data_IF_032436740011
#
_entry.id   IF_032436740011
#
_cell.length_a   1.000
_cell.length_b   1.000
_cell.length_c   1.000
_cell.angle_alpha   90.00
_cell.angle_beta   90.00
_cell.angle_gamma   90.00
#
_symmetry.space_group_name_H-M   'P 1'
#
loop_
_entity.id
_entity.type
_entity.pdbx_description
1 polymer ?
#
# COMPACT_ATOMS: atom_id res chain seq x y z
N UNK A 1 -1.74 -9.35 -2.48
CA UNK A 1 -1.46 -8.15 -3.46
C UNK A 1 -0.91 -7.06 -2.49
N UNK A 2 -0.22 -5.94 -2.71
CA UNK A 2 0.87 -5.10 -1.67
C UNK A 2 0.37 -3.74 -2.44
N UNK A 3 -0.36 -3.27 -0.82
CA UNK A 3 -0.70 -1.78 -0.87
C UNK A 3 0.54 -0.53 -0.49
N UNK A 4 0.98 0.27 -1.32
CA UNK A 4 1.39 1.30 -0.40
C UNK A 4 0.69 2.34 0.32
N UNK A 5 1.23 2.66 1.51
CA UNK A 5 0.59 3.38 2.40
C UNK A 5 1.31 4.30 2.96
N UNK A 6 1.28 5.91 2.47
CA UNK A 6 1.93 6.88 3.16
C UNK A 6 0.96 7.39 4.45
N UNK A 7 1.69 7.73 5.91
CA UNK A 7 0.15 8.02 6.76
C UNK A 7 1.16 9.27 7.26
N UNK A 8 -0.14 10.35 7.41
CA UNK A 8 0.62 11.39 7.79
C UNK A 8 0.04 11.83 9.62
N UNK A 9 0.77 11.94 10.28
CA UNK A 9 0.30 12.79 11.20
C UNK A 9 -0.59 13.62 11.26
N UNK A 10 -1.44 13.93 12.56
CA UNK A 10 -2.05 15.16 12.71
C UNK A 10 -1.59 15.98 12.86
N UNK A 11 -0.16 15.88 13.51
CA UNK A 11 0.74 17.19 13.96
C UNK A 11 2.27 16.71 13.39
N UNK A 12 2.34 18.29 12.15
CA UNK A 12 3.33 18.35 11.09
C UNK A 12 4.59 18.00 11.71
N UNK A 13 4.66 17.46 13.30
CA UNK A 13 6.43 17.26 13.42
C UNK A 13 6.73 15.38 14.10
N UNK A 14 5.42 15.12 14.33
CA UNK A 14 5.63 13.89 15.31
C UNK A 14 5.50 12.61 13.71
N UNK A 15 6.45 11.50 14.37
CA UNK A 15 6.39 10.31 13.65
C UNK A 15 5.34 9.26 13.82
N UNK A 16 4.37 8.92 12.80
CA UNK A 16 2.65 7.99 12.94
C UNK A 16 3.37 6.58 13.81
N UNK A 17 2.83 6.73 15.09
CA UNK A 17 2.90 5.54 16.00
C UNK A 17 2.26 4.58 15.32
N UNK A 18 3.03 3.17 14.53
CA UNK A 18 1.98 2.34 13.99
C UNK A 18 1.59 1.47 15.44
N UNK A 19 0.07 0.77 15.26
CA UNK A 19 0.14 -0.08 16.72
C UNK A 19 -0.11 -1.72 15.29
N UNK A 20 0.64 -2.45 15.43
CA UNK A 20 0.29 -3.39 14.62
C UNK A 20 -0.27 -4.07 14.72
N UNK A 21 -1.20 -4.36 15.72
CA UNK A 21 -2.93 -5.03 15.66
C UNK A 21 -3.84 -4.33 15.43
N UNK A 22 -3.56 -2.77 15.04
CA UNK A 22 -4.80 -1.95 14.06
C UNK A 22 -3.95 -2.07 13.06
N UNK A 23 -2.58 -2.12 12.69
CA UNK A 23 -2.46 -2.68 11.05
C UNK A 23 -2.51 -3.72 10.25
N UNK A 24 -2.52 -4.66 11.00
CA UNK A 24 -2.98 -5.92 11.11
C UNK A 24 -4.70 -6.05 10.74
N UNK A 25 -5.15 -5.47 11.09
CA UNK A 25 -6.89 -5.10 11.21
C UNK A 25 -7.49 -4.16 10.04
N UNK A 26 -6.60 -3.23 9.49
CA UNK A 26 -6.46 -2.58 8.46
C UNK A 26 -6.24 -3.60 7.09
N UNK A 27 -5.30 -4.07 6.91
CA UNK A 27 -5.37 -5.48 5.74
C UNK A 27 -6.19 -6.46 6.02
N UNK A 28 -6.90 -6.36 7.18
CA UNK A 28 -8.10 -7.68 6.86
C UNK A 28 -9.72 -7.18 6.50
N UNK A 29 -9.48 -5.27 7.02
CA UNK A 29 -10.97 -4.58 6.64
C UNK A 29 -10.84 -4.19 4.94
N UNK A 30 -9.37 -4.26 4.73
CA UNK A 30 -9.54 -3.80 2.86
C UNK A 30 -9.28 -5.38 2.31
N UNK A 31 -9.31 -5.93 2.87
CA UNK A 31 -9.78 -7.60 1.85
C UNK A 31 -11.66 -7.81 1.95
N UNK A 32 -11.97 -7.32 2.98
CA UNK A 32 -13.64 -7.70 2.79
C UNK A 32 -14.25 -7.15 1.68
N UNK A 33 -14.21 -6.05 0.97
CA UNK A 33 -15.17 -5.58 0.25
C UNK A 33 -14.51 -5.88 -1.43
N UNK A 34 -13.62 -6.72 -1.09
CA UNK A 34 -13.02 -7.44 -2.39
C UNK A 34 -14.20 -8.11 -3.51
N UNK A 35 -14.14 -8.39 -4.15
CA UNK A 35 -15.30 -9.37 -5.18
C UNK A 35 -15.41 -10.88 -4.61
N UNK A 36 -15.85 -11.47 -5.11
CA UNK A 36 -16.30 -13.35 -4.59
C UNK A 36 -15.30 -13.71 -4.93
N UNK A 37 -14.88 -13.77 -6.10
CA UNK A 37 -13.27 -14.27 -7.25
C UNK A 37 -12.49 -13.87 -5.87
N UNK A 38 -11.80 -13.02 -5.65
CA UNK A 38 -10.74 -12.61 -5.13
C UNK A 38 -10.88 -13.76 -3.58
N UNK A 39 -11.81 -13.49 -3.04
CA UNK A 39 -12.25 -13.57 -1.81
C UNK A 39 -12.43 -15.59 -1.38
N UNK A 40 -12.90 -15.91 -2.90
CA UNK A 40 -12.73 -17.50 -2.77
C UNK A 40 -11.23 -17.86 -2.85
N UNK A 41 -10.68 -16.99 -3.97
CA UNK A 41 -9.58 -17.72 -4.00
C UNK A 41 -8.43 -17.32 -2.72
N UNK A 42 -8.78 -16.26 -2.01
CA UNK A 42 -7.79 -15.97 -0.48
C UNK A 42 -8.75 -17.35 0.12
N UNK A 43 -9.39 -17.38 0.28
CA UNK A 43 -10.31 -18.38 1.32
C UNK A 43 -9.88 -19.79 1.22
N UNK A 44 -11.15 -20.39 0.06
CA UNK A 44 -11.46 -21.51 -0.41
C UNK A 44 -9.99 -22.04 -1.20
N UNK A 45 -9.62 -21.29 -2.11
CA UNK A 45 -8.53 -22.02 -3.16
C UNK A 45 -7.04 -21.73 -2.61
N UNK A 46 -7.31 -21.04 -2.15
CA UNK A 46 -5.37 -20.64 -1.38
C UNK A 46 -4.27 -19.86 -2.54
N UNK A 47 -5.00 -19.91 -3.43
CA UNK A 47 -4.32 -19.28 -5.18
C UNK A 47 -3.50 -18.00 -4.67
N UNK A 48 -4.78 -17.33 -3.81
CA UNK A 48 -3.90 -15.64 -3.51
C UNK A 48 -3.40 -15.71 -1.76
N UNK A 49 -2.76 -15.08 -2.21
CA UNK A 49 -1.81 -15.19 -0.51
C UNK A 49 -2.12 -13.70 0.41
N UNK A 50 -1.85 -13.71 1.61
CA UNK A 50 -2.16 -12.66 2.49
C UNK A 50 -2.52 -11.16 1.94
N UNK A 51 -3.18 -10.12 1.98
CA UNK A 51 -2.78 -8.75 1.40
C UNK A 51 -1.89 -8.18 1.92
N UNK A 52 -0.89 -7.80 1.61
CA UNK A 52 0.11 -6.86 2.17
C UNK A 52 0.22 -5.14 2.69
N UNK A 53 0.05 -4.57 3.55
CA UNK A 53 -0.05 -3.04 3.30
C UNK A 53 1.65 -3.14 4.19
N UNK A 54 2.21 -2.41 2.91
CA UNK A 54 3.30 -1.66 3.41
C UNK A 54 3.23 -0.36 3.47
N UNK A 55 3.53 0.24 4.64
CA UNK A 55 3.71 1.13 5.06
C UNK A 55 4.99 2.40 4.66
N UNK A 56 5.22 3.02 4.25
CA UNK A 56 5.90 4.38 3.71
C UNK A 56 6.80 5.32 4.17
N UNK A 57 7.35 5.96 4.51
CA UNK A 57 8.15 7.08 4.91
C UNK A 57 7.05 8.28 4.52
N UNK A 58 6.97 9.22 5.14
CA UNK A 58 6.25 10.49 4.43
C UNK A 58 7.13 11.15 3.51
N UNK A 59 6.43 11.96 2.73
CA UNK A 59 6.49 12.44 1.11
C UNK A 59 7.60 11.51 0.11
N UNK A 60 6.36 9.92 0.18
CA UNK A 60 7.37 9.01 -0.41
C UNK A 60 6.59 9.08 -1.68
N UNK A 61 5.44 9.68 -1.79
CA UNK A 61 4.64 9.50 -2.96
C UNK A 61 5.05 11.02 -3.67
N UNK A 62 5.39 12.41 -2.72
CA UNK A 62 6.25 13.44 -3.34
C UNK A 62 7.35 13.09 -4.42
N UNK A 63 8.22 11.91 -3.66
CA UNK A 63 9.57 12.03 -4.19
C UNK A 63 9.04 11.11 -5.47
N UNK A 64 7.81 10.45 -5.32
CA UNK A 64 7.39 9.41 -6.82
C UNK A 64 7.20 10.30 -8.05
N UNK A 65 6.11 11.34 -7.68
CA UNK A 65 5.86 12.52 -8.46
C UNK A 65 6.66 12.94 -8.91
N UNK A 66 7.95 13.60 -8.02
CA UNK A 66 9.04 13.87 -8.96
C UNK A 66 9.96 13.57 -10.08
N UNK A 67 10.32 12.23 -9.47
CA UNK A 67 10.37 11.27 -10.43
C UNK A 67 9.53 10.99 -11.57
N UNK A 68 8.29 10.83 -11.36
CA UNK A 68 7.47 11.00 -13.04
C UNK A 68 7.77 12.31 -13.96
N UNK A 69 8.01 13.16 -13.31
CA UNK A 69 8.20 14.34 -13.63
C UNK A 69 9.51 14.73 -14.26
N UNK A 70 10.48 13.99 -13.61
CA UNK A 70 11.79 14.14 -14.46
C UNK A 70 11.70 13.09 -15.53
N UNK A 71 11.09 12.18 -15.65
CA UNK A 71 10.43 11.07 -16.28
C UNK A 71 9.92 12.00 -17.73
N UNK A 72 9.38 13.18 -17.52
CA UNK A 72 8.91 14.13 -18.80
C UNK A 72 7.09 14.37 -18.33
N UNK A 73 6.62 14.00 -17.00
CA UNK A 73 5.25 13.82 -16.97
C UNK A 73 4.70 14.99 -16.10
N UNK A 74 3.78 15.96 -16.64
CA UNK A 74 3.31 17.35 -16.37
C UNK A 74 3.30 17.30 -14.61
N UNK A 75 3.79 18.02 -13.95
CA UNK A 75 3.42 18.27 -12.61
C UNK A 75 1.93 18.93 -12.49
N UNK A 76 1.13 19.32 -13.33
CA UNK A 76 -0.06 20.36 -13.13
C UNK A 76 -1.15 19.10 -13.05
N UNK A 77 -0.50 18.09 -13.74
CA UNK A 77 -1.62 16.83 -14.45
C UNK A 77 -1.33 15.63 -13.86
N UNK A 78 -0.25 15.65 -13.07
CA UNK A 78 0.32 14.33 -11.98
C UNK A 78 -1.21 13.63 -11.53
N UNK A 79 -1.31 12.36 -11.14
CA UNK A 79 -1.65 12.01 -10.63
C UNK A 79 -1.14 10.52 -10.05
N UNK A 80 -0.70 10.08 -8.60
CA UNK A 80 -0.27 8.99 -8.09
C UNK A 80 -1.19 7.73 -8.64
N UNK A 81 -0.29 6.84 -9.78
CA UNK A 81 -1.09 5.89 -10.34
C UNK A 81 -1.50 4.76 -8.85
N UNK A 82 -2.63 4.42 -9.35
CA UNK A 82 -2.79 3.36 -8.34
C UNK A 82 -2.45 2.07 -8.39
N UNK A 83 -1.97 1.54 -9.90
CA UNK A 83 -1.56 0.51 -9.51
C UNK A 83 -0.06 0.27 -10.35
N UNK A 84 0.78 -0.11 -9.92
CA UNK A 84 2.30 0.28 -10.48
C UNK A 84 2.47 -1.42 -10.75
N UNK A 85 3.57 -1.66 -12.23
CA UNK A 85 4.06 -2.60 -12.29
C UNK A 85 5.53 -2.52 -13.06
N UNK A 86 6.08 -1.09 -12.70
CA UNK A 86 7.54 -0.72 -13.36
C UNK A 86 8.35 -1.47 -12.40
N UNK A 87 9.91 -1.96 -12.27
CA UNK A 87 10.55 -2.45 -11.67
C UNK A 87 10.84 -1.32 -10.76
N UNK A 88 11.43 -0.07 -11.71
CA UNK A 88 12.28 1.17 -11.08
C UNK A 88 11.33 1.72 -10.27
N UNK A 89 10.09 1.87 -10.37
CA UNK A 89 9.12 2.66 -9.56
C UNK A 89 8.84 1.85 -7.95
N UNK A 90 8.56 0.22 -8.69
CA UNK A 90 8.53 -0.42 -7.37
C UNK A 90 9.86 -0.51 -6.33
N UNK A 91 11.20 -0.13 -7.31
CA UNK A 91 12.29 -0.42 -6.48
C UNK A 91 12.70 0.75 -5.52
N UNK A 92 11.95 2.00 -5.57
CA UNK A 92 12.06 3.45 -4.98
C UNK A 92 10.65 3.35 -4.23
N UNK A 93 9.77 2.48 -3.80
CA UNK A 93 9.02 2.41 -3.23
C UNK A 93 9.37 1.76 -1.95
N UNK A 94 9.65 0.68 -2.58
CA UNK A 94 10.32 -0.51 -1.77
C UNK A 94 12.03 0.49 -0.91
N UNK A 95 12.45 1.07 -1.29
CA UNK A 95 13.85 1.50 -0.51
C UNK A 95 12.85 2.64 0.42
N UNK A 96 11.57 3.22 0.23
CA UNK A 96 11.07 3.93 1.31
C UNK A 96 10.04 3.51 2.35
N UNK A 97 10.39 2.06 2.26
CA UNK A 97 9.35 1.29 3.10
C UNK A 97 9.96 0.79 4.48
N UNK A 98 8.98 1.51 5.66
CA UNK A 98 9.40 1.66 7.19
C UNK A 98 8.94 0.27 7.64
N UNK A 99 7.65 -0.22 7.63
CA UNK A 99 7.19 -1.66 8.31
C UNK A 99 6.17 -1.77 7.00
N UNK A 100 6.10 -3.44 7.11
CA UNK A 100 4.85 -4.12 6.47
C UNK A 100 4.01 -5.09 7.62
N UNK A 101 2.82 -4.73 6.70
CA UNK A 101 1.54 -5.87 7.47
C UNK A 101 0.86 -6.81 6.70
N UNK A 102 0.34 -8.08 7.18
CA UNK A 102 0.30 -8.74 6.11
C UNK A 102 -1.45 -9.20 7.03
N UNK A 103 -2.13 -9.00 6.41
CA UNK A 103 -3.92 -10.02 6.83
C UNK A 103 -3.84 -11.61 7.67
N UNK A 104 -3.62 -11.40 8.69
CA UNK A 104 -3.81 -12.43 9.51
C UNK A 104 -5.29 -13.63 9.57
N UNK A 105 -6.38 -13.10 9.06
CA UNK A 105 -7.46 -13.37 8.97
C UNK A 105 -7.61 -13.96 7.20
N UNK A 106 -8.68 -14.98 6.97
CA UNK A 106 -9.57 -15.05 5.59
C UNK A 106 -10.57 -14.21 5.73
N UNK A 107 -11.06 -13.37 4.34
CA UNK A 107 -12.22 -13.01 4.24
C UNK A 107 -13.13 -13.49 4.23
N UNK A 108 -14.49 -13.73 4.90
CA UNK A 108 -15.67 -13.93 4.55
C UNK A 108 -16.11 -14.29 3.34
N UNK A 109 -16.69 -15.12 2.22
CA UNK A 109 -17.09 -15.23 1.44
C UNK A 109 -18.52 -14.75 1.22
#
# INVERSE_FOLDING_TARGET
YVLYWELKANNSNSIVKLDDKVMVECCCVVEKPFDILYRSFRSKYGSIGALEVRVVQQETFNSLMEYFISKGASATQYRTPICINSPEVLAILDDKVHARFFSDKLPPL
#
